data_IF_382558293747
#
_entry.id   IF_382558293747
#
_cell.length_a   1.000
_cell.length_b   1.000
_cell.length_c   1.000
_cell.angle_alpha   90.00
_cell.angle_beta   90.00
_cell.angle_gamma   90.00
#
_symmetry.space_group_name_H-M   'P 1'
#
loop_
_entity.id
_entity.type
_entity.pdbx_description
1 polymer ?
#
# COMPACT_ATOMS: atom_id res chain seq x y z
N UNK A 1 14.40 27.96 -3.54
CA UNK A 1 14.92 27.00 -4.31
C UNK A 1 15.23 25.81 -2.36
N UNK A 2 14.60 25.14 -2.52
CA UNK A 2 14.64 24.39 -1.11
C UNK A 2 16.16 23.63 -1.11
N UNK A 3 16.94 24.14 0.06
CA UNK A 3 18.06 23.64 0.70
C UNK A 3 18.26 22.28 0.70
N UNK A 4 17.26 21.41 1.13
CA UNK A 4 17.29 19.95 1.33
C UNK A 4 17.19 18.77 0.17
N UNK A 5 16.46 20.00 -0.86
CA UNK A 5 16.60 19.26 -2.61
C UNK A 5 17.63 19.74 -3.38
N UNK A 6 18.70 20.63 -2.67
CA UNK A 6 20.10 20.54 -3.09
C UNK A 6 20.65 19.57 -2.95
N UNK A 7 20.98 19.37 -1.61
CA UNK A 7 21.81 18.67 -0.49
C UNK A 7 21.10 16.93 -1.03
N UNK A 8 20.24 16.79 -1.40
CA UNK A 8 19.83 15.67 -1.89
C UNK A 8 20.56 14.76 -3.60
N UNK A 9 19.72 16.57 -4.51
CA UNK A 9 20.71 15.82 -5.91
C UNK A 9 22.32 15.95 -5.66
N UNK A 10 23.14 16.70 -4.65
CA UNK A 10 24.34 16.30 -4.66
C UNK A 10 24.76 15.00 -3.77
N UNK A 11 23.77 14.43 -2.98
CA UNK A 11 24.07 12.90 -2.43
C UNK A 11 23.66 11.95 -3.95
N UNK A 12 22.90 12.14 -4.09
CA UNK A 12 22.42 11.32 -5.44
C UNK A 12 23.52 11.19 -6.94
N UNK A 13 24.21 12.45 -7.06
CA UNK A 13 25.53 12.73 -7.42
C UNK A 13 26.60 11.71 -7.18
N UNK A 14 26.41 11.16 -5.94
CA UNK A 14 27.97 10.55 -5.83
C UNK A 14 27.45 9.43 -5.24
N UNK A 15 26.48 8.57 -5.42
CA UNK A 15 26.25 7.32 -4.94
C UNK A 15 26.61 6.65 -6.35
N UNK A 16 27.21 5.28 -6.74
CA UNK A 16 27.09 4.58 -7.83
C UNK A 16 25.65 4.11 -7.99
N UNK A 17 25.79 2.72 -8.94
CA UNK A 17 24.14 2.84 -9.27
C UNK A 17 23.66 1.59 -8.41
N UNK A 18 24.60 1.08 -7.41
CA UNK A 18 24.70 -0.42 -6.79
C UNK A 18 23.67 0.35 -5.49
N UNK A 19 24.44 1.69 -5.10
CA UNK A 19 24.05 2.08 -3.77
C UNK A 19 22.78 3.06 -3.69
N UNK A 20 22.76 3.50 -5.38
CA UNK A 20 21.14 4.34 -5.37
C UNK A 20 20.25 3.07 -5.98
N UNK A 21 20.39 2.17 -6.61
CA UNK A 21 19.46 0.67 -6.48
C UNK A 21 19.19 0.76 -5.34
N UNK A 22 20.32 0.50 -4.07
CA UNK A 22 19.76 -0.29 -3.06
C UNK A 22 19.29 1.10 -2.20
N UNK A 23 19.15 2.53 -1.87
CA UNK A 23 18.32 3.75 -1.39
C UNK A 23 16.94 4.04 -2.21
N UNK A 24 16.71 3.37 -3.28
CA UNK A 24 15.54 3.41 -4.04
C UNK A 24 15.01 2.64 -3.44
N UNK A 25 15.65 1.04 -3.25
CA UNK A 25 14.58 0.28 -2.75
C UNK A 25 13.50 -0.01 -1.61
N UNK A 26 14.77 1.05 -0.68
CA UNK A 26 14.28 1.47 0.63
C UNK A 26 13.36 2.28 0.79
N UNK A 27 13.88 3.26 0.18
CA UNK A 27 12.71 4.38 0.55
C UNK A 27 11.36 4.09 -0.44
N UNK A 28 11.41 3.27 -1.54
CA UNK A 28 9.90 2.82 -2.13
C UNK A 28 9.14 1.98 -1.19
N UNK A 29 10.29 0.99 -0.32
CA UNK A 29 9.55 0.40 0.72
C UNK A 29 8.57 1.42 1.57
N UNK A 30 9.38 2.10 2.39
CA UNK A 30 9.00 3.12 3.20
C UNK A 30 8.02 4.13 2.92
N UNK A 31 7.76 4.10 1.31
CA UNK A 31 6.87 5.40 0.93
C UNK A 31 5.72 4.15 0.47
N UNK A 32 5.21 3.13 0.26
CA UNK A 32 4.02 2.05 0.08
C UNK A 32 3.83 1.68 1.52
N UNK A 33 4.82 1.69 2.50
CA UNK A 33 4.20 0.97 3.89
C UNK A 33 3.60 2.38 4.27
N UNK A 34 3.61 3.52 4.09
CA UNK A 34 3.65 4.91 4.72
C UNK A 34 1.73 5.11 4.16
N UNK A 35 1.81 4.89 2.37
CA UNK A 35 0.37 4.87 2.00
C UNK A 35 -0.10 3.52 2.17
N UNK A 36 0.09 2.14 2.75
CA UNK A 36 -0.99 1.25 3.27
C UNK A 36 -1.52 1.79 4.54
N UNK A 37 -0.68 2.38 5.51
CA UNK A 37 -0.88 3.31 6.85
C UNK A 37 -2.21 3.77 6.67
N UNK A 38 -1.62 4.75 5.75
CA UNK A 38 -2.36 6.45 5.45
C UNK A 38 -4.21 5.07 4.82
N UNK A 39 -3.79 4.76 3.53
CA UNK A 39 -4.80 3.81 3.47
C UNK A 39 -6.46 3.49 4.80
N UNK A 40 -5.54 2.56 5.52
CA UNK A 40 -5.99 1.84 6.54
C UNK A 40 -6.69 2.86 7.84
N UNK A 41 -6.07 3.87 7.85
CA UNK A 41 -6.21 4.92 8.57
C UNK A 41 -7.30 5.70 8.49
N UNK A 42 -7.42 5.63 6.81
CA UNK A 42 -8.69 6.73 5.96
C UNK A 42 -9.87 6.18 6.26
N UNK A 43 -9.58 4.43 5.88
CA UNK A 43 -10.75 3.17 6.17
C UNK A 43 -11.35 3.41 7.34
N UNK A 44 -10.33 2.90 8.51
CA UNK A 44 -11.05 3.16 9.83
C UNK A 44 -11.72 4.60 10.47
N UNK A 45 -11.58 5.37 9.18
CA UNK A 45 -12.44 7.45 9.82
C UNK A 45 -13.48 6.81 8.80
N UNK A 46 -13.39 6.62 7.65
CA UNK A 46 -14.50 6.50 7.02
C UNK A 46 -15.94 4.89 7.14
N UNK A 47 -15.34 3.82 8.10
CA UNK A 47 -15.76 2.85 8.40
C UNK A 47 -17.44 3.70 9.10
N UNK A 48 -18.74 3.10 8.92
CA UNK A 48 -19.33 2.98 9.65
C UNK A 48 -19.31 1.82 9.84
N UNK A 49 -20.26 1.64 11.17
CA UNK A 49 -21.10 0.51 11.31
C UNK A 49 -21.67 -0.21 10.60
N UNK A 50 -21.18 -1.38 10.27
CA UNK A 50 -22.20 -2.29 9.22
C UNK A 50 -21.02 -2.13 7.85
N UNK A 51 -20.20 -1.31 7.71
CA UNK A 51 -19.45 -1.55 6.76
C UNK A 51 -18.30 -2.35 6.66
N UNK A 52 -18.34 -3.49 7.48
CA UNK A 52 -17.36 -4.30 7.84
C UNK A 52 -17.81 -5.35 8.00
N UNK A 53 -17.81 -6.99 6.98
CA UNK A 53 -17.84 -7.99 7.22
C UNK A 53 -17.87 -8.56 8.72
N UNK A 54 -18.56 -9.01 9.72
CA UNK A 54 -18.11 -10.06 10.47
C UNK A 54 -17.58 -11.42 9.48
N UNK A 55 -16.18 -12.62 10.48
CA UNK A 55 -16.12 -13.29 10.09
C UNK A 55 -17.09 -14.39 9.24
N UNK A 56 -18.18 -14.75 9.77
CA UNK A 56 -18.94 -15.37 9.37
C UNK A 56 -19.54 -15.08 8.25
N UNK A 57 -20.14 -13.65 8.05
CA UNK A 57 -20.44 -12.98 6.49
C UNK A 57 -19.35 -12.81 5.50
N UNK A 58 -17.81 -12.70 6.01
CA UNK A 58 -16.82 -12.54 4.80
C UNK A 58 -16.65 -14.30 4.25
N UNK A 59 -16.91 -15.41 5.10
CA UNK A 59 -16.75 -16.28 4.73
C UNK A 59 -18.20 -16.64 4.03
N UNK A 60 -19.21 -16.52 4.10
CA UNK A 60 -20.32 -16.82 3.14
C UNK A 60 -20.31 -16.03 1.94
N UNK A 61 -19.75 -14.89 1.72
CA UNK A 61 -19.62 -13.77 0.62
C UNK A 61 -18.80 -14.87 0.12
N UNK A 62 -17.10 -15.23 0.32
CA UNK A 62 -16.50 -15.67 -0.32
C UNK A 62 -16.92 -16.99 -1.21
N UNK A 63 -17.95 -17.94 -0.28
CA UNK A 63 -17.76 -19.36 -0.67
C UNK A 63 -19.37 -18.54 -1.62
N UNK A 64 -20.30 -17.90 -1.53
CA UNK A 64 -21.37 -17.31 -2.27
C UNK A 64 -20.98 -16.86 -3.61
N UNK A 65 -19.42 -16.51 -3.62
CA UNK A 65 -18.54 -15.98 -5.00
C UNK A 65 -18.11 -17.76 -5.64
N UNK A 66 -18.29 -18.38 -5.22
CA UNK A 66 -17.49 -19.81 -5.91
C UNK A 66 -19.00 -20.46 -6.44
N UNK A 67 -20.08 -20.52 -5.82
CA UNK A 67 -21.40 -21.18 -6.27
C UNK A 67 -21.60 -20.53 -7.39
N UNK A 68 -21.66 -18.77 -7.77
CA UNK A 68 -21.72 -18.29 -9.50
C UNK A 68 -21.09 -18.48 -9.98
N UNK A 69 -19.63 -18.56 -9.87
CA UNK A 69 -18.53 -18.92 -10.58
C UNK A 69 -19.27 -20.07 -11.43
N UNK A 70 -19.38 -21.49 -10.81
CA UNK A 70 -19.77 -22.69 -10.89
C UNK A 70 -21.35 -22.81 -12.40
N UNK A 71 -21.93 -21.81 -12.29
CA UNK A 71 -23.11 -21.47 -13.02
C UNK A 71 -22.85 -21.02 -14.20
N UNK A 72 -21.54 -20.81 -14.51
CA UNK A 72 -21.61 -19.88 -16.15
C UNK A 72 -20.44 -20.37 -16.71
N UNK A 73 -20.72 -22.24 -16.26
CA UNK A 73 -19.95 -23.00 -17.02
C UNK A 73 -20.73 -24.28 -17.77
#
# INVERSE_FOLDING_TARGET
MNVLRIQLHQLIEQMTDDELQLAWSTVYGLHCDDQVLKAIQEAKRSQQPWDTLTHEEAILFLEGREKSRDKDI
#
